data_IF_820914888317
#
_entry.id   IF_820914888317
#
_cell.length_a   1.000
_cell.length_b   1.000
_cell.length_c   1.000
_cell.angle_alpha   90.00
_cell.angle_beta   90.00
_cell.angle_gamma   90.00
#
_symmetry.space_group_name_H-M   'P 1'
#
loop_
_entity.id
_entity.type
_entity.pdbx_description
1 polymer ?
#
# COMPACT_ATOMS: atom_id res chain seq x y z
N UNK A 1 19.23 -2.14 1.77
CA UNK A 1 17.98 -2.45 3.05
C UNK A 1 16.78 -3.08 2.97
N UNK A 2 16.63 -3.70 3.36
CA UNK A 2 15.54 -4.85 3.14
C UNK A 2 14.31 -4.30 4.09
N UNK A 3 13.04 -4.25 3.51
CA UNK A 3 11.85 -4.10 4.26
C UNK A 3 11.89 -5.36 5.27
N UNK A 4 11.79 -5.28 6.87
CA UNK A 4 11.44 -6.40 7.90
C UNK A 4 12.23 -7.81 6.99
N UNK A 5 13.26 -7.61 6.72
CA UNK A 5 14.19 -8.49 5.99
C UNK A 5 13.66 -9.70 4.99
N UNK A 6 12.66 -8.53 4.15
CA UNK A 6 12.05 -9.34 3.28
C UNK A 6 12.91 -8.78 1.76
N UNK A 7 13.02 -10.34 0.68
CA UNK A 7 13.74 -10.22 -0.14
C UNK A 7 12.16 -9.75 -1.05
N UNK A 8 11.29 -10.16 -1.11
CA UNK A 8 10.13 -9.63 -1.88
C UNK A 8 8.84 -9.68 -1.10
N UNK A 9 8.09 -8.71 -1.57
CA UNK A 9 6.28 -8.49 -0.94
C UNK A 9 5.95 -8.66 -1.89
N UNK A 10 4.87 -9.15 -1.99
CA UNK A 10 3.14 -8.55 -2.30
C UNK A 10 2.30 -7.86 -1.80
N UNK A 11 2.48 -6.95 -2.53
CA UNK A 11 1.39 -5.76 -1.91
C UNK A 11 0.26 -5.68 -2.99
N UNK A 12 -1.28 -5.86 -1.65
CA UNK A 12 -2.79 -5.93 -1.87
C UNK A 12 -3.39 -4.56 -2.29
N UNK A 13 -3.41 -3.92 -3.10
CA UNK A 13 -4.51 -2.65 -3.22
C UNK A 13 -5.67 -2.78 -3.40
N UNK A 14 -6.65 -2.29 -2.76
CA UNK A 14 -8.33 -2.18 -3.08
C UNK A 14 -8.14 -1.54 -3.90
N UNK A 15 -7.92 -0.84 -4.22
CA UNK A 15 -7.54 0.49 -5.14
C UNK A 15 -6.52 1.14 -5.66
N UNK A 16 -6.51 1.99 -6.91
CA UNK A 16 -5.19 2.57 -7.40
C UNK A 16 -5.21 3.93 -6.01
N UNK A 17 -4.06 3.81 -5.54
CA UNK A 17 -3.53 4.90 -4.44
C UNK A 17 -3.08 4.63 -3.36
N UNK A 18 -3.55 3.03 -3.15
CA UNK A 18 -3.86 2.63 -1.58
C UNK A 18 -2.44 2.53 -0.95
N UNK A 19 -1.33 1.52 -1.51
CA UNK A 19 0.07 1.11 -1.67
C UNK A 19 0.79 2.75 -1.78
N UNK A 20 0.49 3.16 -2.40
CA UNK A 20 1.14 5.17 -2.81
C UNK A 20 1.02 5.81 -1.98
N UNK A 21 -0.38 5.56 -1.33
CA UNK A 21 -0.66 6.74 -0.22
C UNK A 21 -0.20 5.59 1.64
N UNK A 22 -0.25 4.70 1.32
CA UNK A 22 -0.04 4.01 2.99
C UNK A 22 1.87 3.71 2.85
N UNK A 23 2.36 3.68 1.55
CA UNK A 23 3.50 2.85 2.22
C UNK A 23 4.88 3.44 1.07
N UNK A 24 4.43 3.68 0.15
CA UNK A 24 5.40 4.39 -0.71
C UNK A 24 6.89 4.78 -0.43
N UNK A 25 6.95 5.97 0.57
CA UNK A 25 8.21 5.83 1.09
C UNK A 25 9.00 4.91 1.38
N UNK A 26 8.63 3.92 2.02
CA UNK A 26 8.94 2.70 2.29
C UNK A 26 9.43 2.02 0.85
N UNK A 27 8.77 1.64 0.31
CA UNK A 27 8.83 1.26 -0.75
C UNK A 27 10.65 2.02 -1.26
N UNK A 28 10.39 3.33 -1.27
CA UNK A 28 11.64 4.24 -2.06
C UNK A 28 13.01 3.62 -1.02
N UNK A 29 12.51 3.67 0.37
CA UNK A 29 13.82 3.58 1.52
C UNK A 29 14.23 1.86 1.21
N UNK A 30 13.70 0.92 1.40
CA UNK A 30 14.24 -0.52 1.00
C UNK A 30 14.32 -1.28 -0.23
N UNK A 31 15.36 -0.32 -0.93
CA UNK A 31 15.55 -0.43 -1.99
C UNK A 31 16.09 -2.06 -2.54
N UNK A 32 16.46 -2.64 -1.65
CA UNK A 32 16.87 -4.41 -1.57
C UNK A 32 15.84 -5.16 -1.52
N UNK A 33 14.58 -5.05 -1.65
CA UNK A 33 13.32 -5.51 -1.56
C UNK A 33 12.53 -5.21 -2.73
N UNK A 34 12.56 -6.12 -2.82
CA UNK A 34 11.34 -6.02 -4.83
C UNK A 34 9.71 -6.34 -3.99
N UNK A 35 9.03 -5.53 -4.62
CA UNK A 35 7.56 -4.95 -4.22
C UNK A 35 6.85 -5.53 -5.46
N UNK A 36 5.80 -6.44 -5.47
CA UNK A 36 4.99 -7.08 -6.67
C UNK A 36 3.70 -6.10 -6.27
N UNK A 37 3.18 -4.93 -6.81
CA UNK A 37 2.10 -4.62 -6.48
C UNK A 37 1.00 -4.61 -7.23
N UNK A 38 -0.38 -5.60 -6.94
CA UNK A 38 -1.33 -5.74 -7.46
C UNK A 38 -2.79 -5.16 -6.97
N UNK A 39 -2.94 -3.60 -8.36
CA UNK A 39 -4.51 -3.12 -7.70
C UNK A 39 -5.70 -4.25 -8.54
N UNK A 40 -6.42 -4.55 -7.28
CA UNK A 40 -7.38 -5.53 -7.31
C UNK A 40 -9.05 -4.94 -7.99
N UNK A 41 -9.33 -3.56 -7.73
CA UNK A 41 -10.15 -2.65 -8.56
C UNK A 41 -9.63 -2.13 -9.60
N UNK A 42 -10.75 -1.16 -10.55
CA UNK A 42 -10.49 -0.60 -10.90
C UNK A 42 -10.61 1.16 -10.42
N UNK A 43 -11.31 0.84 -9.19
CA UNK A 43 -11.63 2.21 -8.30
C UNK A 43 -11.92 3.01 -9.07
N UNK A 44 -12.75 3.24 -9.88
CA UNK A 44 -13.78 4.04 -10.79
C UNK A 44 -15.23 4.42 -9.83
N UNK A 45 -15.47 5.62 -10.27
CA UNK A 45 -16.66 5.95 -9.71
C UNK A 45 -17.93 5.59 -11.01
N UNK A 46 -17.97 4.32 -11.43
CA UNK A 46 -18.85 3.72 -12.30
C UNK A 46 -18.89 4.27 -13.54
N UNK A 47 -17.45 4.92 -13.99
CA UNK A 47 -17.14 5.10 -15.25
C UNK A 47 -15.70 4.88 -15.26
N UNK A 48 -15.81 4.18 -16.71
CA UNK A 48 -14.79 2.97 -16.98
C UNK A 48 -13.70 4.63 -17.55
N UNK A 49 -13.64 5.59 -17.94
CA UNK A 49 -12.82 6.58 -18.09
C UNK A 49 -12.09 7.45 -17.03
N UNK A 50 -12.33 7.02 -16.02
CA UNK A 50 -12.27 7.62 -14.81
C UNK A 50 -11.25 6.25 -14.12
N UNK A 51 -11.63 5.05 -14.24
CA UNK A 51 -10.48 3.76 -14.08
C UNK A 51 -9.40 3.79 -15.04
N UNK A 52 -9.31 4.31 -16.24
CA UNK A 52 -8.02 3.95 -16.90
C UNK A 52 -7.28 5.16 -16.80
N UNK A 53 -7.85 6.16 -16.31
CA UNK A 53 -6.75 7.45 -16.06
C UNK A 53 -6.54 6.91 -14.39
N UNK A 54 -6.97 6.68 -13.27
CA UNK A 54 -6.95 6.14 -12.35
C UNK A 54 -5.59 5.03 -12.43
N UNK A 55 -5.94 4.08 -13.47
CA UNK A 55 -4.55 3.37 -13.70
C UNK A 55 -2.97 3.88 -13.74
N UNK A 56 -3.44 4.55 -15.03
CA UNK A 56 -1.85 5.36 -15.53
C UNK A 56 -1.63 6.53 -14.50
N UNK A 57 -2.37 6.92 -13.83
CA UNK A 57 -1.44 7.65 -12.08
C UNK A 57 -0.66 6.52 -11.45
N UNK A 58 -0.91 5.47 -11.02
CA UNK A 58 -0.39 4.71 -10.66
C UNK A 58 1.29 4.19 -11.74
N UNK A 59 0.73 4.15 -12.71
CA UNK A 59 2.01 3.39 -13.62
C UNK A 59 2.82 4.97 -13.94
N UNK A 60 2.03 6.31 -14.09
CA UNK A 60 3.27 6.63 -13.82
C UNK A 60 4.20 7.49 -12.16
N UNK A 61 3.76 7.07 -11.12
CA UNK A 61 4.18 6.50 -9.85
C UNK A 61 5.08 5.76 -9.91
N UNK A 62 4.93 4.19 -10.72
CA UNK A 62 5.94 3.60 -10.58
C UNK A 62 6.83 3.62 -11.08
N UNK A 63 7.34 3.85 -12.89
CA UNK A 63 8.21 4.28 -13.70
C UNK A 63 9.23 4.72 -12.77
N UNK A 64 9.45 5.77 -12.11
CA UNK A 64 10.35 6.50 -11.55
C UNK A 64 11.22 5.44 -10.28
N UNK A 65 10.88 4.29 -9.69
CA UNK A 65 10.71 3.42 -8.45
C UNK A 65 11.34 2.08 -9.35
N UNK A 66 12.50 2.02 -9.27
CA UNK A 66 13.53 0.03 -9.75
C UNK A 66 13.19 -1.18 -9.29
N UNK A 67 12.66 -0.59 -7.78
CA UNK A 67 11.79 -2.11 -7.25
C UNK A 67 10.38 -2.38 -7.18
N UNK A 68 9.56 -1.60 -7.88
CA UNK A 68 8.61 -1.93 -8.19
C UNK A 68 8.10 -2.64 -9.61
N UNK A 69 7.09 -3.87 -8.99
CA UNK A 69 6.35 -4.30 -10.48
C UNK A 69 4.73 -4.04 -10.06
N UNK A 70 4.15 -3.37 -10.78
CA UNK A 70 3.09 -3.15 -10.63
C UNK A 70 1.78 -3.97 -11.91
N UNK A 71 0.64 -4.06 -11.57
CA UNK A 71 0.01 -5.21 -12.36
C UNK A 71 -1.94 -4.57 -11.53
N UNK A 72 -2.84 -4.72 -12.44
CA UNK A 72 -4.11 -4.78 -12.28
C UNK A 72 -5.08 -5.87 -12.46
N UNK A 73 -5.88 -6.31 -11.57
CA UNK A 73 -6.53 -7.14 -11.71
C UNK A 73 -7.95 -6.96 -12.81
N UNK A 74 -7.96 -5.72 -12.86
CA UNK A 74 -9.34 -5.48 -13.53
C UNK A 74 -10.68 -5.59 -12.85
N UNK A 75 -11.08 -5.67 -11.71
CA UNK A 75 -12.25 -6.07 -10.98
C UNK A 75 -13.14 -4.63 -11.14
N UNK A 76 -13.97 -4.44 -11.28
CA UNK A 76 -14.52 -3.21 -11.56
C UNK A 76 -15.01 -2.65 -9.66
N UNK A 77 -15.79 -3.68 -9.43
CA UNK A 77 -15.75 -3.67 -7.88
C UNK A 77 -15.35 -4.34 -7.00
N UNK A 78 -15.09 -4.39 -5.89
CA UNK A 78 -14.87 -5.70 -4.97
C UNK A 78 -15.95 -5.88 -4.52
N UNK A 79 -16.73 -5.47 -4.19
CA UNK A 79 -18.19 -6.08 -3.99
C UNK A 79 -18.91 -7.11 -4.66
N UNK A 80 -19.11 -6.97 -5.95
CA UNK A 80 -19.54 -7.75 -6.84
C UNK A 80 -18.83 -9.36 -6.97
N UNK A 81 -17.57 -9.89 -5.84
CA UNK A 81 -16.70 -10.78 -6.16
C UNK A 81 -16.79 -11.13 -4.59
N UNK A 82 -16.51 -12.67 -4.74
CA UNK A 82 -16.27 -13.01 -3.61
C UNK A 82 -15.29 -13.39 -3.26
N UNK A 83 -14.78 -13.38 -1.69
CA UNK A 83 -13.37 -13.71 -1.08
C UNK A 83 -12.95 -15.06 -2.24
N UNK A 84 -13.23 -15.90 -2.25
CA UNK A 84 -12.82 -16.91 -2.61
C UNK A 84 -12.55 -16.98 -3.75
N UNK A 85 -13.47 -16.59 -4.66
CA UNK A 85 -12.98 -16.14 -6.36
C UNK A 85 -12.12 -14.86 -6.08
N UNK A 86 -11.82 -13.89 -5.65
CA UNK A 86 -10.77 -12.89 -5.44
C UNK A 86 -9.27 -13.69 -4.78
N UNK A 87 -9.17 -14.87 -3.73
CA UNK A 87 -8.42 -15.58 -3.95
C UNK A 87 -7.71 -16.01 -4.99
N UNK A 88 -8.51 -16.91 -5.79
CA UNK A 88 -8.45 -17.77 -7.10
C UNK A 88 -7.71 -16.90 -8.09
N UNK A 89 -8.09 -15.51 -8.00
CA UNK A 89 -7.75 -14.23 -8.89
C UNK A 89 -6.19 -14.00 -8.51
N UNK A 90 -5.98 -13.73 -7.47
CA UNK A 90 -5.07 -13.46 -7.36
C UNK A 90 -3.41 -14.52 -7.36
N UNK A 91 -4.15 -16.12 -6.83
CA UNK A 91 -3.24 -17.46 -7.13
C UNK A 91 -3.15 -17.57 -8.34
N UNK A 92 -4.37 -16.79 -9.48
CA UNK A 92 -3.61 -17.22 -10.61
C UNK A 92 -2.83 -16.43 -11.84
N UNK A 93 -1.95 -15.13 -10.82
CA UNK A 93 -0.97 -14.09 -11.40
C UNK A 93 0.22 -14.50 -10.51
N UNK A 94 -0.12 -15.06 -9.35
CA UNK A 94 0.90 -14.89 -8.19
C UNK A 94 1.21 -16.10 -7.53
N UNK A 95 2.53 -16.97 -7.62
CA UNK A 95 2.67 -17.87 -6.50
C UNK A 95 2.95 -17.51 -5.30
N UNK A 96 1.83 -17.65 -4.08
CA UNK A 96 2.40 -17.04 -2.89
C UNK A 96 3.45 -17.58 -1.88
N UNK A 97 3.62 -18.49 -2.50
CA UNK A 97 4.74 -19.02 -1.88
C UNK A 97 6.42 -18.41 -2.45
N UNK A 98 6.51 -17.79 -3.07
CA UNK A 98 7.99 -16.81 -3.82
C UNK A 98 7.99 -15.49 -2.95
N UNK A 99 6.77 -14.96 -1.98
CA UNK A 99 6.69 -14.08 -1.05
C UNK A 99 7.10 -14.23 0.31
N UNK A 100 7.99 -13.61 0.94
CA UNK A 100 8.50 -13.25 2.39
C UNK A 100 7.26 -12.82 3.25
N UNK A 101 6.46 -11.42 2.86
CA UNK A 101 4.96 -11.20 3.21
C UNK A 101 4.26 -10.37 2.49
N UNK A 102 3.63 -10.31 2.82
CA UNK A 102 1.70 -9.28 2.08
C UNK A 102 2.07 -8.60 3.10
N UNK A 103 1.74 -7.35 2.13
CA UNK A 103 1.23 -6.01 2.54
C UNK A 103 -0.14 -5.82 2.16
N UNK A 104 -1.12 -5.38 2.75
CA UNK A 104 -2.39 -4.78 2.24
C UNK A 104 -3.03 -3.92 3.45
N UNK A 105 -4.24 -3.26 3.20
CA UNK A 105 -4.91 -2.17 3.89
C UNK A 105 -5.72 -3.29 5.04
N UNK A 106 -5.85 -2.35 6.16
CA UNK A 106 -6.18 -2.98 7.51
C UNK A 106 -7.80 -3.55 7.38
N UNK A 107 -8.17 -4.95 8.61
CA UNK A 107 -9.47 -5.26 8.96
C UNK A 107 -9.88 -4.51 9.08
N UNK A 108 -9.12 -3.58 10.32
CA UNK A 108 -9.82 -2.43 11.22
C UNK A 108 -10.14 -0.98 10.17
N UNK A 109 -10.69 -1.18 9.06
CA UNK A 109 -11.14 0.09 8.22
C UNK A 109 -12.14 0.25 7.95
N UNK A 110 -12.38 1.49 7.64
CA UNK A 110 -14.41 2.04 7.31
C UNK A 110 -14.69 1.40 6.13
N UNK A 111 -13.49 1.24 5.27
CA UNK A 111 -13.49 0.73 3.90
C UNK A 111 -14.20 -0.42 3.51
N UNK A 112 -15.01 -1.01 3.28
CA UNK A 112 -15.12 -2.18 3.12
C UNK A 112 -14.66 -2.92 2.52
N UNK A 113 -14.26 -2.67 0.83
CA UNK A 113 -13.38 -3.21 0.14
C UNK A 113 -11.81 -3.36 0.82
N UNK A 114 -11.14 -2.48 1.60
CA UNK A 114 -10.58 -2.80 2.42
C UNK A 114 -10.58 -4.15 3.47
N UNK A 115 -11.25 -4.43 4.01
CA UNK A 115 -11.35 -5.34 5.04
C UNK A 115 -11.70 -6.50 3.83
N UNK A 116 -12.22 -6.50 2.79
CA UNK A 116 -12.64 -7.65 1.89
C UNK A 116 -10.81 -8.10 1.25
N UNK A 117 -9.97 -7.50 1.29
CA UNK A 117 -8.95 -7.64 0.85
C UNK A 117 -7.69 -8.42 1.86
N UNK A 118 -7.81 -7.57 3.14
CA UNK A 118 -7.68 -8.48 4.07
C UNK A 118 -7.82 -9.81 4.33
N UNK A 119 -8.94 -10.10 4.67
CA UNK A 119 -9.58 -11.09 4.76
C UNK A 119 -9.38 -12.35 3.20
N UNK A 120 -9.07 -12.12 2.26
CA UNK A 120 -8.61 -12.74 0.91
C UNK A 120 -7.01 -13.04 1.48
N UNK A 121 -6.47 -11.91 1.63
CA UNK A 121 -5.29 -11.90 1.97
C UNK A 121 -4.26 -13.06 3.58
N UNK A 122 -5.52 -12.75 4.48
CA UNK A 122 -5.56 -14.06 5.37
C UNK A 122 -5.68 -15.15 4.78
N UNK A 123 -6.66 -15.69 3.74
CA UNK A 123 -6.67 -16.80 3.41
C UNK A 123 -5.73 -17.29 2.08
N UNK A 124 -4.98 -16.78 1.93
CA UNK A 124 -4.01 -17.19 0.98
C UNK A 124 -2.65 -17.59 1.47
N UNK A 125 -2.46 -17.11 3.10
CA UNK A 125 -1.46 -17.27 3.73
C UNK A 125 -1.66 -18.52 4.54
N UNK A 126 -2.48 -18.71 4.32
CA UNK A 126 -3.48 -19.80 5.83
C UNK A 126 -2.27 -21.44 5.81
N UNK A 127 -2.00 -21.62 4.82
CA UNK A 127 -0.95 -22.78 4.73
C UNK A 127 0.50 -22.47 4.37
N UNK A 128 0.87 -21.57 4.13
CA UNK A 128 2.60 -20.92 4.31
C UNK A 128 3.36 -20.10 4.95
N UNK A 129 4.27 -20.29 4.76
CA UNK A 129 5.23 -19.60 6.06
C UNK A 129 5.43 -18.08 5.06
N UNK A 130 4.65 -16.81 4.95
CA UNK A 130 4.33 -15.56 4.47
C UNK A 130 4.09 -14.72 5.50
N UNK A 131 4.48 -13.58 5.54
CA UNK A 131 4.06 -12.76 6.79
C UNK A 131 2.76 -11.74 6.01
N UNK A 132 2.17 -11.47 7.33
CA UNK A 132 0.98 -10.58 6.71
C UNK A 132 1.22 -8.93 7.28
N UNK A 133 1.70 -7.57 7.04
CA UNK A 133 1.37 -6.48 7.41
C UNK A 133 -0.02 -5.91 6.65
N UNK A 134 -0.10 -5.13 7.62
CA UNK A 134 -1.04 -4.08 7.11
C UNK A 134 -0.60 -3.06 7.43
N UNK A 135 -0.53 -1.90 6.23
CA UNK A 135 -0.35 -0.19 6.07
C UNK A 135 -1.97 0.60 6.50
N UNK A 136 -1.19 1.95 7.31
CA UNK A 136 -1.75 2.81 7.48
C UNK A 136 -2.95 3.17 6.23
N UNK A 137 -4.12 3.23 5.63
CA UNK A 137 -5.04 3.97 5.10
C UNK A 137 -5.68 5.28 5.48
N UNK A 138 -6.31 6.09 4.85
CA UNK A 138 -7.47 7.23 5.29
C UNK A 138 -8.17 7.05 5.73
N UNK A 139 -8.61 5.79 5.77
CA UNK A 139 -9.70 5.48 6.10
C UNK A 139 -9.38 4.39 7.83
N UNK A 140 -8.56 4.08 8.01
CA UNK A 140 -8.25 3.41 9.92
C UNK A 140 -9.01 3.81 10.14
N UNK A 141 -10.06 2.69 11.27
CA UNK A 141 -10.42 3.40 12.19
C UNK A 141 -9.55 3.15 13.47
N UNK A 142 -10.04 3.60 14.56
CA UNK A 142 -9.27 4.41 15.41
C UNK A 142 -8.13 2.65 16.52
N UNK A 143 -8.99 1.89 16.59
CA UNK A 143 -8.60 1.02 16.92
C UNK A 143 -7.52 -0.11 16.53
N UNK A 144 -7.42 0.28 14.92
CA UNK A 144 -5.81 0.11 14.30
C UNK A 144 -4.82 0.73 15.17
N UNK A 145 -3.80 0.01 15.62
CA UNK A 145 -2.73 0.40 16.22
C UNK A 145 -1.94 -0.29 15.77
N UNK A 146 -0.74 0.39 14.53
CA UNK A 146 0.31 0.17 14.57
C UNK A 146 1.57 -0.51 15.81
N UNK A 147 2.34 -0.98 15.01
CA UNK A 147 3.39 -2.00 16.43
C UNK A 147 4.87 -1.83 15.11
N UNK A 148 4.89 -0.92 14.36
CA UNK A 148 6.28 -0.90 13.19
C UNK A 148 6.05 0.79 12.66
N UNK A 149 7.18 1.26 12.63
CA UNK A 149 7.20 2.43 12.30
C UNK A 149 8.54 2.55 11.02
N UNK A 150 8.35 3.27 10.01
CA UNK A 150 8.95 3.58 8.84
C UNK A 150 9.55 5.29 9.10
N UNK A 151 10.70 6.02 9.51
CA UNK A 151 10.62 7.36 9.64
C UNK A 151 11.66 7.15 8.38
N UNK A 152 10.87 8.43 7.71
CA UNK A 152 11.22 8.79 6.55
C UNK A 152 11.30 10.52 6.34
N UNK A 153 11.62 11.32 7.79
CA UNK A 153 12.01 12.45 7.83
C UNK A 153 13.22 12.90 7.55
N UNK A 154 14.18 12.26 7.40
CA UNK A 154 15.51 12.79 6.89
C UNK A 154 16.17 11.80 5.96
N UNK A 155 15.41 10.62 5.66
CA UNK A 155 15.70 10.09 4.14
C UNK A 155 15.67 10.03 3.03
N UNK A 156 16.65 10.12 1.96
CA UNK A 156 17.10 10.35 0.95
C UNK A 156 17.13 9.22 -0.09
N UNK A 157 16.56 9.58 -1.03
CA UNK A 157 16.19 8.70 -2.50
C UNK A 157 17.79 8.36 -3.25
N UNK A 158 17.73 7.25 -3.96
CA UNK A 158 19.32 7.31 -4.77
C UNK A 158 19.64 8.34 -5.39
N UNK A 159 18.90 9.72 -5.63
CA UNK A 159 19.62 10.80 -6.48
C UNK A 159 19.48 11.50 -5.68
N UNK A 160 19.34 11.64 -4.19
CA UNK A 160 19.50 12.52 -3.24
C UNK A 160 18.48 13.24 -2.64
N UNK A 161 17.06 12.96 -3.49
CA UNK A 161 15.67 13.55 -3.31
C UNK A 161 15.11 13.31 -1.53
N UNK A 162 14.42 14.60 -0.75
CA UNK A 162 13.78 13.51 0.79
C UNK A 162 13.09 12.72 0.20
N UNK A 163 12.93 12.28 0.54
CA UNK A 163 11.75 10.89 0.54
C UNK A 163 10.43 11.37 0.85
N UNK A 164 10.16 11.92 1.91
CA UNK A 164 8.70 12.77 2.35
C UNK A 164 8.46 13.81 1.43
N UNK A 165 9.55 13.94 0.47
CA UNK A 165 8.96 15.28 -0.47
C UNK A 165 8.70 14.69 -1.82
N UNK A 166 9.81 13.52 -2.18
CA UNK A 166 9.30 12.45 -3.62
C UNK A 166 8.00 11.62 -3.34
N UNK A 167 7.53 11.13 -2.08
CA UNK A 167 6.70 10.74 -1.83
C UNK A 167 5.14 11.67 -2.01
N UNK A 168 4.91 13.10 -1.49
CA UNK A 168 4.42 14.15 -1.41
C UNK A 168 3.63 14.24 -3.30
N UNK A 169 5.10 14.92 -4.14
CA UNK A 169 4.88 14.60 -5.56
C UNK A 169 4.26 13.48 -6.34
N UNK A 170 4.42 12.42 -5.73
CA UNK A 170 3.92 11.22 -6.74
C UNK A 170 2.26 11.21 -5.92
N UNK A 171 2.12 11.61 -4.90
CA UNK A 171 0.73 11.40 -4.72
C UNK A 171 -0.15 12.76 -5.23
N UNK A 172 0.53 13.94 -5.84
CA UNK A 172 0.04 14.63 -6.36
C UNK A 172 -0.16 14.32 -8.14
N UNK A 173 0.41 13.02 -8.37
CA UNK A 173 0.31 12.75 -10.17
C UNK A 173 -1.44 12.05 -10.12
N UNK A 174 -2.05 11.54 -8.96
CA UNK A 174 -3.51 11.53 -9.00
C UNK A 174 -4.48 11.84 -8.86
N UNK A 175 -4.06 12.97 -10.28
CA UNK A 175 -5.39 13.85 -10.28
C UNK A 175 -7.01 13.87 -10.33
N UNK A 176 -7.07 12.56 -10.41
CA UNK A 176 -8.16 12.27 -10.36
C UNK A 176 -9.12 12.33 -9.01
N UNK A 177 -7.75 11.99 -8.02
CA UNK A 177 -8.42 12.21 -6.40
C UNK A 177 -8.47 13.34 -5.62
N UNK A 178 -7.54 15.26 -6.37
CA UNK A 178 -7.43 15.71 -5.43
C UNK A 178 -8.67 16.37 -5.40
N UNK A 179 -9.59 15.92 -5.55
CA UNK A 179 -10.81 16.59 -4.91
C UNK A 179 -11.38 16.00 -3.49
N UNK A 180 -10.53 15.05 -3.00
CA UNK A 180 -10.41 14.00 -1.73
C UNK A 180 -9.41 15.01 -0.79
N UNK A 181 -10.33 15.07 0.53
CA UNK A 181 -9.42 16.02 1.30
C UNK A 181 -8.31 15.10 1.55
N UNK A 182 -8.10 14.25 1.87
CA UNK A 182 -6.98 13.54 2.39
C UNK A 182 -5.70 13.63 0.91
N UNK A 183 -5.91 13.99 0.11
CA UNK A 183 -5.28 14.08 -0.80
C UNK A 183 -4.57 15.53 -0.77
N UNK A 184 -4.92 16.66 0.10
CA UNK A 184 -4.30 17.97 0.17
C UNK A 184 -3.26 17.80 0.95
N UNK A 185 -2.05 18.32 0.63
CA UNK A 185 -0.88 18.99 1.53
C UNK A 185 -0.81 18.46 2.82
N UNK A 186 -1.23 19.62 3.44
CA UNK A 186 -1.80 19.29 4.95
C UNK A 186 -2.51 18.27 5.63
N UNK A 187 -3.10 17.77 4.71
CA UNK A 187 -3.55 16.71 5.41
C UNK A 187 -2.93 14.74 5.07
N UNK A 188 -1.88 15.19 4.24
CA UNK A 188 -0.90 14.04 3.92
C UNK A 188 0.15 14.59 4.74
N UNK A 189 0.82 15.30 5.26
CA UNK A 189 1.53 15.48 6.37
C UNK A 189 0.91 15.16 8.30
N UNK A 190 -0.41 15.49 7.98
CA UNK A 190 -0.91 15.41 9.17
C UNK A 190 -1.20 13.45 9.45
N UNK A 191 -1.65 12.82 8.34
CA UNK A 191 -1.47 11.29 8.75
C UNK A 191 -0.31 10.89 8.58
N UNK A 192 0.91 11.39 8.17
CA UNK A 192 2.42 10.97 8.67
C UNK A 192 2.83 11.61 9.64
N UNK A 193 2.39 12.52 10.11
CA UNK A 193 2.78 12.74 11.57
C UNK A 193 2.59 12.12 12.78
N UNK A 194 3.22 11.24 13.17
CA UNK A 194 3.19 10.13 14.16
C UNK A 194 2.64 10.75 15.72
N UNK A 195 1.66 10.45 15.60
CA UNK A 195 1.29 11.04 17.37
C UNK A 195 1.29 10.02 18.14
N UNK A 196 1.69 8.55 17.75
CA UNK A 196 1.97 7.77 18.40
C UNK A 196 3.70 7.05 18.94
N UNK A 197 4.55 7.68 17.89
CA UNK A 197 5.66 7.74 18.35
C UNK A 197 5.93 8.77 19.44
N UNK A 198 6.95 8.08 20.48
CA UNK A 198 7.39 9.02 21.23
C UNK A 198 8.58 9.58 21.31
N UNK A 199 8.98 9.30 19.99
CA UNK A 199 10.60 9.96 19.35
C UNK A 199 10.11 11.06 19.08
N UNK A 200 10.50 12.47 19.66
CA UNK A 200 10.39 13.77 19.29
C UNK A 200 10.56 13.85 17.45
N UNK A 201 11.78 13.22 17.19
CA UNK A 201 12.83 14.03 15.74
C UNK A 201 11.82 13.18 14.59
N UNK A 202 10.88 12.47 14.49
CA UNK A 202 10.34 11.60 13.70
C UNK A 202 9.05 12.63 13.52
N UNK A 203 9.39 13.39 11.77
CA UNK A 203 7.89 14.16 11.29
C UNK A 203 7.16 13.66 10.41
N UNK A 204 8.32 12.63 9.49
CA UNK A 204 7.25 11.90 8.91
C UNK A 204 7.15 10.29 8.77
N UNK A 205 6.50 10.17 8.96
CA UNK A 205 6.23 8.24 9.28
C UNK A 205 5.11 7.70 8.59
N UNK A 206 5.81 6.36 8.03
CA UNK A 206 5.00 5.24 7.53
C UNK A 206 4.77 4.37 8.55
N UNK A 207 3.25 4.07 8.96
CA UNK A 207 2.93 3.10 9.94
C UNK A 207 2.39 1.79 9.28
N UNK A 208 2.75 0.55 10.58
CA UNK A 208 2.27 -0.40 10.00
C UNK A 208 2.16 -1.23 10.92
N UNK A 209 1.12 -2.53 10.98
CA UNK A 209 1.05 -2.98 11.64
C UNK A 209 1.22 -5.11 11.26
N UNK A 210 2.13 -5.35 11.84
CA UNK A 210 2.72 -6.49 11.76
C UNK A 210 1.93 -7.54 12.54
N UNK A 211 0.88 -7.73 11.85
CA UNK A 211 -0.35 -9.86 11.91
C UNK A 211 0.68 -10.53 12.11
N UNK A 212 1.41 -11.04 11.18
CA UNK A 212 2.31 -12.56 11.44
C UNK A 212 3.31 -12.77 10.53
N UNK A 213 4.12 -12.88 11.19
CA UNK A 213 5.62 -12.62 10.64
C UNK A 213 6.50 -14.45 11.23
N UNK A 214 7.74 -14.34 10.11
CA UNK A 214 8.23 -15.62 10.30
C UNK A 214 9.83 -15.06 10.31
N UNK A 215 10.56 -15.75 11.32
CA UNK A 215 12.27 -15.50 11.55
C UNK A 215 12.67 -16.85 10.49
#
# INVERSE_FOLDING_TARGET
MRFLNSDKVLCLAAHPDDVEYGMLGSIIKYTDTKFDILVLSEGGNFDESTSIDRHKECESVWEDIDNIQGSFLSVKHLADVTEDELINAIESKFNISDYDSICVPPLDDAHFEHRKVYRAAFGLIRRIKCGLITFRTPSALDNWIPNFYVDLTKDVTKTGAIISYFKKNALLKFTTQQDKSYFHDNSIDSFHSNYQCTQRDMTFVESFRIERCYN
#
